data_IF_967310278413
#
_entry.id   IF_967310278413
#
_cell.length_a   1.000
_cell.length_b   1.000
_cell.length_c   1.000
_cell.angle_alpha   90.00
_cell.angle_beta   90.00
_cell.angle_gamma   90.00
#
_symmetry.space_group_name_H-M   'P 1'
#
loop_
_entity.id
_entity.type
_entity.pdbx_description
1 polymer ?
#
# COMPACT_ATOMS: atom_id res chain seq x y z
N UNK A 1 0.10 21.82 -20.08
CA UNK A 1 -0.51 21.31 -19.52
C UNK A 1 -1.53 22.14 -18.00
N UNK A 2 -2.86 21.85 -18.25
CA UNK A 2 -3.39 22.16 -17.68
C UNK A 2 -4.00 21.46 -15.97
N UNK A 3 -4.09 22.30 -14.84
CA UNK A 3 -4.29 22.07 -13.34
C UNK A 3 -5.71 21.10 -13.36
N UNK A 4 -5.78 19.98 -12.83
CA UNK A 4 -7.15 19.37 -12.64
C UNK A 4 -7.36 18.70 -11.55
N UNK A 5 -8.73 18.93 -10.79
CA UNK A 5 -9.05 18.50 -9.56
C UNK A 5 -10.26 18.21 -9.84
N UNK A 6 -10.31 16.78 -8.68
CA UNK A 6 -11.80 15.98 -9.16
C UNK A 6 -11.89 15.95 -7.44
N UNK A 7 -13.29 16.47 -6.98
CA UNK A 7 -13.56 15.64 -5.76
C UNK A 7 -14.69 14.78 -6.03
N UNK A 8 -14.78 14.13 -5.07
CA UNK A 8 -15.82 12.41 -5.90
C UNK A 8 -16.21 11.96 -4.22
N UNK A 9 -16.88 11.25 -4.34
CA UNK A 9 -17.65 10.36 -3.36
C UNK A 9 -17.50 8.78 -4.25
N UNK A 10 -17.20 7.56 -3.40
CA UNK A 10 -17.10 6.40 -4.09
C UNK A 10 -17.37 5.37 -2.90
N UNK A 11 -18.11 4.57 -3.22
CA UNK A 11 -18.64 3.36 -2.48
C UNK A 11 -18.08 2.10 -3.34
N UNK A 12 -17.95 0.85 -2.40
CA UNK A 12 -17.92 -0.41 -2.66
C UNK A 12 -18.42 -1.18 -1.63
N UNK A 13 -18.93 -2.43 -2.13
CA UNK A 13 -19.48 -3.30 -1.31
C UNK A 13 -19.47 -4.63 -1.81
N UNK A 14 -18.70 -5.69 -1.33
CA UNK A 14 -19.19 -7.09 -1.23
C UNK A 14 -19.75 -8.11 -0.73
N UNK A 15 -20.60 -8.85 -1.07
CA UNK A 15 -21.47 -9.68 -0.22
C UNK A 15 -21.01 -11.17 -0.10
N UNK A 16 -21.15 -11.77 0.92
CA UNK A 16 -20.63 -13.35 0.65
C UNK A 16 -21.63 -14.37 -0.43
N UNK A 17 -20.94 -15.13 -1.01
CA UNK A 17 -21.42 -15.90 -2.27
C UNK A 17 -22.16 -16.92 -1.34
N UNK A 18 -22.29 -17.37 0.14
CA UNK A 18 -23.07 -18.60 0.40
C UNK A 18 -24.03 -17.79 0.97
N UNK A 19 -24.23 -16.97 1.51
CA UNK A 19 -25.54 -16.67 2.00
C UNK A 19 -26.41 -14.95 1.37
N UNK A 20 -25.45 -14.48 0.86
CA UNK A 20 -25.82 -13.30 0.27
C UNK A 20 -25.62 -12.00 1.52
N UNK A 21 -24.94 -12.40 2.47
CA UNK A 21 -24.82 -10.87 3.54
C UNK A 21 -23.14 -10.19 2.97
N UNK A 22 -23.52 -9.09 3.91
CA UNK A 22 -22.39 -8.38 3.96
C UNK A 22 -21.06 -8.70 4.49
N UNK A 23 -20.33 -8.56 3.14
CA UNK A 23 -18.85 -9.39 3.74
C UNK A 23 -18.09 -7.93 4.31
N UNK A 24 -17.91 -6.72 3.50
CA UNK A 24 -17.02 -5.92 3.40
C UNK A 24 -17.74 -4.96 2.39
N UNK A 25 -17.79 -3.40 3.14
CA UNK A 25 -18.08 -2.02 2.47
C UNK A 25 -16.79 -0.93 2.84
N UNK A 26 -16.60 0.38 1.80
CA UNK A 26 -15.77 1.05 1.65
C UNK A 26 -15.99 2.05 1.12
N UNK A 27 -16.93 3.01 2.18
CA UNK A 27 -17.52 4.36 1.14
C UNK A 27 -16.40 5.33 1.81
N UNK A 28 -16.43 6.59 1.08
CA UNK A 28 -15.97 8.00 1.81
C UNK A 28 -15.40 8.99 0.52
N UNK A 29 -15.41 10.12 0.68
CA UNK A 29 -15.00 11.12 0.22
C UNK A 29 -13.53 11.16 -0.35
N UNK A 30 -13.07 11.54 -2.07
CA UNK A 30 -11.72 11.08 -2.13
C UNK A 30 -11.30 12.84 -2.80
N UNK A 31 -10.06 13.10 -3.51
CA UNK A 31 -9.48 14.15 -4.34
C UNK A 31 -8.63 13.84 -4.80
N UNK A 32 -8.76 13.36 -6.32
CA UNK A 32 -7.88 13.68 -7.28
C UNK A 32 -7.09 14.87 -7.62
N UNK A 33 -6.09 14.83 -7.80
CA UNK A 33 -5.11 15.91 -8.71
C UNK A 33 -3.98 15.64 -9.86
N UNK A 34 -4.23 16.47 -10.38
CA UNK A 34 -2.86 16.60 -11.43
C UNK A 34 -2.37 17.77 -11.70
N UNK A 35 -1.39 18.03 -11.45
CA UNK A 35 -0.63 20.00 -11.22
C UNK A 35 -0.15 19.98 -12.72
N UNK A 36 -0.18 21.22 -13.53
CA UNK A 36 0.90 21.57 -14.35
C UNK A 36 2.31 20.96 -14.33
N UNK A 37 2.61 20.53 -13.49
CA UNK A 37 4.15 20.39 -13.01
C UNK A 37 3.92 18.59 -13.53
N UNK A 38 2.80 17.89 -13.91
CA UNK A 38 2.14 16.53 -14.07
C UNK A 38 2.64 15.47 -12.75
N UNK A 39 2.89 16.03 -11.55
CA UNK A 39 2.64 15.20 -10.05
C UNK A 39 0.77 15.12 -10.39
N UNK A 40 0.75 13.83 -10.05
CA UNK A 40 -0.58 13.20 -9.61
C UNK A 40 -0.96 13.13 -8.48
N UNK A 41 -2.36 13.40 -7.53
CA UNK A 41 -2.35 12.44 -6.42
C UNK A 41 -3.91 12.07 -6.57
N UNK A 42 -3.90 11.04 -5.62
CA UNK A 42 -5.41 10.24 -4.90
C UNK A 42 -5.30 10.48 -3.76
N UNK A 43 -6.32 11.57 -3.08
CA UNK A 43 -6.52 10.98 -1.75
C UNK A 43 -8.00 10.25 -1.50
N UNK A 44 -8.34 10.18 -0.53
CA UNK A 44 -9.81 9.11 -0.07
C UNK A 44 -9.50 9.23 1.85
N UNK A 45 -10.88 9.61 2.20
CA UNK A 45 -11.25 8.91 3.60
C UNK A 45 -11.99 8.03 3.81
N UNK A 46 -12.31 6.88 4.30
CA UNK A 46 -13.16 6.04 3.85
C UNK A 46 -13.31 5.14 5.22
N UNK A 47 -14.93 5.46 5.45
CA UNK A 47 -15.64 4.64 6.23
C UNK A 47 -15.94 3.36 5.71
N UNK A 48 -15.50 2.16 6.87
CA UNK A 48 -14.99 0.85 6.46
C UNK A 48 -16.26 0.26 7.55
N UNK A 49 -16.27 -0.64 7.05
CA UNK A 49 -17.50 -2.03 7.40
C UNK A 49 -16.85 -3.48 7.19
N UNK A 50 -16.38 -4.23 8.13
CA UNK A 50 -15.43 -5.52 7.76
C UNK A 50 -15.89 -7.18 8.56
N UNK A 51 -16.99 -7.78 8.06
CA UNK A 51 -17.50 -8.46 8.80
C UNK A 51 -16.91 -9.81 8.77
N UNK A 52 -15.80 -10.26 9.82
CA UNK A 52 -14.77 -11.46 9.66
C UNK A 52 -15.50 -11.97 10.17
N UNK A 53 -16.28 -13.28 9.76
CA UNK A 53 -16.46 -15.37 10.68
C UNK A 53 -15.45 -15.65 10.23
N UNK A 54 -14.53 -15.60 10.21
CA UNK A 54 -13.16 -16.99 10.45
C UNK A 54 -11.83 -16.00 11.33
N UNK A 55 -11.07 -15.75 12.18
CA UNK A 55 -10.17 -15.81 12.33
C UNK A 55 -9.30 -15.68 10.88
N UNK A 56 -8.60 -14.38 10.93
CA UNK A 56 -7.61 -14.56 9.81
C UNK A 56 -6.21 -14.33 10.36
N UNK A 57 -5.70 -15.44 10.20
CA UNK A 57 -4.02 -15.43 10.38
C UNK A 57 -3.43 -14.76 9.02
N UNK A 58 -2.40 -13.73 9.50
CA UNK A 58 -1.78 -13.40 8.05
C UNK A 58 -0.40 -15.07 7.32
N UNK A 59 -0.99 -15.25 6.08
CA UNK A 59 0.14 -16.41 5.60
C UNK A 59 1.39 -16.40 5.99
N UNK A 60 2.10 -17.12 6.21
CA UNK A 60 3.37 -17.20 6.20
C UNK A 60 4.27 -17.54 7.51
N UNK A 61 5.74 -18.26 7.92
CA UNK A 61 6.34 -18.71 8.47
C UNK A 61 6.82 -17.24 9.42
N UNK A 62 6.55 -16.18 9.24
CA UNK A 62 6.60 -15.47 10.23
C UNK A 62 5.48 -16.52 11.60
N UNK A 63 6.02 -17.00 12.50
CA UNK A 63 4.46 -16.97 13.96
C UNK A 63 5.11 -15.46 14.40
N UNK A 64 3.91 -14.88 13.99
CA UNK A 64 3.63 -13.63 14.37
C UNK A 64 2.18 -13.97 15.55
N UNK A 65 2.70 -14.73 16.68
CA UNK A 65 1.72 -15.08 17.59
C UNK A 65 0.62 -14.44 18.26
N UNK A 66 0.18 -13.50 17.50
CA UNK A 66 -0.69 -12.27 17.85
C UNK A 66 -1.16 -10.98 16.85
N UNK A 67 -0.75 -11.16 15.99
CA UNK A 67 -1.67 -9.88 14.71
C UNK A 67 -2.82 -10.75 14.33
N UNK A 68 -3.63 -11.94 14.82
CA UNK A 68 -5.07 -12.12 14.65
C UNK A 68 -5.62 -11.34 14.48
N UNK A 69 -6.73 -11.36 13.18
CA UNK A 69 -7.82 -10.36 13.02
C UNK A 69 -9.30 -11.33 14.10
N UNK A 70 -9.38 -10.72 15.07
CA UNK A 70 -10.52 -12.00 15.87
C UNK A 70 -12.03 -11.59 14.79
N UNK A 71 -12.76 -12.91 15.01
CA UNK A 71 -14.01 -12.82 14.67
C UNK A 71 -14.86 -11.53 14.97
N UNK A 72 -15.51 -10.82 14.02
CA UNK A 72 -16.58 -9.68 14.44
C UNK A 72 -17.04 -8.60 13.30
N UNK A 73 -17.55 -7.99 13.92
CA UNK A 73 -18.14 -6.87 13.00
C UNK A 73 -17.14 -5.74 13.33
N UNK A 74 -16.47 -5.01 12.51
CA UNK A 74 -15.98 -3.63 12.54
C UNK A 74 -16.25 -2.51 11.66
N UNK A 75 -16.17 -1.67 12.76
CA UNK A 75 -16.51 -0.02 11.89
C UNK A 75 -15.50 0.81 12.08
N UNK A 76 -15.23 1.54 10.85
CA UNK A 76 -13.81 2.32 11.00
C UNK A 76 -13.34 2.84 9.60
N UNK A 77 -12.45 4.13 10.43
CA UNK A 77 -12.24 5.29 9.77
C UNK A 77 -10.70 4.83 9.08
N UNK A 78 -10.54 5.01 7.66
CA UNK A 78 -9.08 4.81 7.40
C UNK A 78 -8.85 6.29 6.21
N UNK A 79 -7.72 6.77 6.19
CA UNK A 79 -6.87 7.61 4.80
C UNK A 79 -6.19 6.56 4.23
N UNK A 80 -6.43 6.96 2.77
CA UNK A 80 -5.76 5.82 1.92
C UNK A 80 -5.02 7.52 1.07
N UNK A 81 -3.85 7.42 0.90
CA UNK A 81 -3.05 8.47 -0.16
C UNK A 81 -2.39 7.60 -0.97
N UNK A 82 -2.12 8.28 -2.44
CA UNK A 82 -1.21 7.96 -3.40
C UNK A 82 -0.90 9.70 -3.99
N UNK A 83 1.01 9.38 -3.94
CA UNK A 83 1.76 10.60 -4.58
C UNK A 83 2.24 10.13 -5.31
N UNK A 84 2.33 11.09 -7.11
CA UNK A 84 3.34 10.48 -7.72
C UNK A 84 3.24 11.40 -8.29
N UNK A 85 5.40 12.02 -7.95
CA UNK A 85 5.84 12.79 -9.03
C UNK A 85 6.21 13.04 -10.06
N UNK A 86 6.38 13.83 -10.92
CA UNK A 86 6.52 13.51 -12.78
C UNK A 86 7.40 12.54 -13.17
N UNK A 87 7.10 11.76 -13.70
CA UNK A 87 7.33 10.74 -14.16
C UNK A 87 8.51 10.61 -15.73
N UNK A 88 8.28 12.00 -16.18
CA UNK A 88 9.33 12.32 -17.18
C UNK A 88 10.22 12.87 -17.00
N UNK A 89 10.58 13.02 -15.54
CA UNK A 89 12.14 13.23 -15.12
C UNK A 89 12.77 11.69 -14.66
N UNK A 90 14.09 12.18 -15.04
CA UNK A 90 15.45 11.52 -14.48
C UNK A 90 14.92 10.80 -13.24
N UNK A 91 14.20 11.54 -12.21
CA UNK A 91 14.15 10.56 -11.13
C UNK A 91 12.51 11.33 -10.73
N UNK A 92 12.20 10.03 -10.16
CA UNK A 92 10.65 10.32 -9.97
C UNK A 92 10.57 9.43 -8.84
N UNK A 93 9.77 9.50 -8.16
CA UNK A 93 9.21 8.44 -7.07
C UNK A 93 7.39 8.61 -6.96
N UNK A 94 6.93 7.11 -6.47
CA UNK A 94 5.51 6.81 -6.02
C UNK A 94 5.60 6.85 -4.56
N UNK A 95 4.45 7.44 -4.14
CA UNK A 95 4.66 7.47 -2.30
C UNK A 95 2.97 7.07 -2.17
N UNK A 96 2.53 5.76 -1.21
CA UNK A 96 1.68 5.28 -0.70
C UNK A 96 1.57 5.46 0.57
N UNK A 97 0.30 5.86 1.06
CA UNK A 97 0.05 5.95 2.31
C UNK A 97 -0.95 5.43 3.11
N UNK A 98 -1.09 4.22 3.40
CA UNK A 98 -2.51 4.20 4.64
C UNK A 98 -2.45 4.10 6.16
N UNK A 99 -3.09 5.24 6.38
CA UNK A 99 -3.24 5.33 7.84
C UNK A 99 -4.32 5.54 8.78
N UNK A 100 -4.80 5.19 9.90
CA UNK A 100 -5.81 5.44 10.19
C UNK A 100 -6.57 4.05 11.49
N UNK A 101 -7.71 4.18 11.27
CA UNK A 101 -8.55 3.06 12.25
C UNK A 101 -7.68 1.83 11.43
N UNK A 102 -7.91 0.68 12.26
CA UNK A 102 -7.73 -0.59 11.01
C UNK A 102 -8.25 -1.97 12.34
N UNK A 103 -9.52 -1.79 11.85
CA UNK A 103 -10.56 -2.94 12.63
C UNK A 103 -10.93 -2.50 13.88
N UNK A 104 -9.87 -3.89 14.97
CA UNK A 104 -10.25 -2.81 16.40
C UNK A 104 -8.56 -2.03 16.89
N UNK A 105 -7.74 -1.57 16.03
CA UNK A 105 -6.82 -1.28 16.37
C UNK A 105 -6.61 -0.23 15.51
N UNK A 106 -4.87 0.83 14.97
CA UNK A 106 -4.84 1.23 14.21
C UNK A 106 -3.54 0.74 13.18
N UNK A 107 -3.32 1.17 12.32
CA UNK A 107 -2.20 1.00 10.89
C UNK A 107 -1.76 2.40 10.07
N UNK A 108 -0.79 2.41 10.23
CA UNK A 108 0.25 3.40 9.75
C UNK A 108 1.31 2.45 9.12
N UNK A 109 0.88 2.85 7.09
CA UNK A 109 1.75 2.18 6.35
C UNK A 109 2.49 2.97 5.26
N UNK A 110 3.38 3.20 4.89
CA UNK A 110 3.90 4.34 3.88
C UNK A 110 5.10 3.14 3.23
N UNK A 111 4.71 3.36 1.50
CA UNK A 111 5.22 2.72 1.12
C UNK A 111 5.68 3.98 -0.40
N UNK A 112 7.46 4.43 -0.15
CA UNK A 112 8.39 4.40 -1.36
C UNK A 112 8.81 4.13 -2.60
N UNK A 113 8.28 4.18 -3.26
CA UNK A 113 9.00 4.04 -4.63
C UNK A 113 9.52 4.71 -5.95
N UNK A 114 11.02 4.80 -4.83
CA UNK A 114 12.03 6.02 -5.97
C UNK A 114 12.61 5.20 -7.26
N UNK A 115 12.30 5.62 -8.41
CA UNK A 115 13.10 5.48 -9.81
C UNK A 115 13.77 6.32 -10.02
N UNK A 116 14.95 6.25 -10.58
CA UNK A 116 16.17 6.78 -11.47
C UNK A 116 16.72 6.25 -12.50
N UNK A 117 16.29 6.54 -13.81
CA UNK A 117 16.99 6.52 -15.11
C UNK A 117 18.30 7.32 -15.11
N UNK A 118 18.97 6.45 -14.97
CA UNK A 118 20.82 7.43 -15.01
C UNK A 118 20.85 7.40 -16.44
N UNK A 119 20.41 6.83 -17.24
CA UNK A 119 20.54 6.61 -18.84
C UNK A 119 19.51 6.12 -19.81
N UNK A 120 19.70 6.01 -21.09
CA UNK A 120 18.65 5.43 -21.60
C UNK A 120 18.95 3.73 -21.65
N UNK A 121 19.97 2.96 -20.78
CA UNK A 121 20.20 1.75 -20.64
C UNK A 121 20.38 1.63 -19.47
N UNK A 122 20.39 2.35 -18.58
CA UNK A 122 20.15 1.88 -17.11
C UNK A 122 19.22 2.50 -16.28
N UNK A 123 18.45 1.95 -15.69
CA UNK A 123 17.67 2.17 -14.57
C UNK A 123 17.91 1.15 -13.05
N UNK A 124 17.57 2.70 -12.23
CA UNK A 124 17.68 2.20 -10.67
C UNK A 124 16.45 2.22 -10.43
N UNK A 125 15.79 1.36 -9.74
CA UNK A 125 14.53 1.72 -8.48
C UNK A 125 14.57 0.91 -7.03
N UNK A 126 13.97 1.68 -6.48
CA UNK A 126 13.86 1.31 -5.36
C UNK A 126 12.74 0.63 -4.43
N UNK A 127 12.05 0.15 -3.40
CA UNK A 127 11.25 0.50 -2.96
C UNK A 127 11.42 0.07 -1.33
N UNK A 128 10.35 1.15 -0.41
CA UNK A 128 10.94 0.86 0.97
C UNK A 128 9.57 1.06 1.35
N UNK A 129 9.09 0.05 2.33
CA UNK A 129 7.74 -0.23 2.97
C UNK A 129 7.48 -0.52 4.42
N UNK A 130 7.65 0.70 5.26
CA UNK A 130 7.15 0.76 6.50
C UNK A 130 6.06 0.42 6.70
N UNK A 131 5.68 -1.28 7.55
CA UNK A 131 4.43 -1.15 8.11
C UNK A 131 4.07 -0.87 9.69
N UNK A 132 3.16 -0.56 10.40
CA UNK A 132 2.69 -0.24 11.69
C UNK A 132 1.64 -0.54 11.98
N UNK A 133 1.19 -1.39 12.76
CA UNK A 133 0.11 -2.25 12.92
C UNK A 133 0.22 -1.81 14.75
N UNK A 134 -1.16 -1.80 16.08
CA UNK A 134 -0.84 -1.35 16.72
C UNK A 134 -2.45 -1.69 17.34
N UNK A 135 -2.82 -2.58 18.29
CA UNK A 135 -3.84 -3.21 18.85
C UNK A 135 -3.69 -3.17 20.09
N UNK A 136 -4.28 -1.94 21.05
CA UNK A 136 -3.45 -1.06 22.26
C UNK A 136 -4.84 -2.21 23.15
N UNK A 137 -5.93 -2.54 23.00
CA UNK A 137 -6.55 -3.62 23.80
C UNK A 137 -6.07 -4.72 23.86
N UNK A 138 -5.30 -5.17 23.15
CA UNK A 138 -5.01 -6.35 23.31
C UNK A 138 -3.50 -6.18 23.53
N UNK A 139 -2.65 -5.72 23.50
CA UNK A 139 -1.24 -5.26 24.09
C UNK A 139 -0.18 -5.54 22.90
N UNK A 140 -1.15 -5.56 21.62
CA UNK A 140 -0.63 -6.01 20.57
C UNK A 140 0.47 -5.13 20.06
N UNK A 141 1.56 -4.62 19.39
CA UNK A 141 2.42 -4.30 18.14
C UNK A 141 3.18 -4.52 17.52
N UNK A 142 2.95 -4.29 16.29
CA UNK A 142 3.83 -5.26 14.93
C UNK A 142 4.63 -3.78 14.22
N UNK A 143 5.47 -3.91 13.78
CA UNK A 143 6.14 -3.77 12.73
C UNK A 143 7.06 -4.17 11.99
N UNK A 144 6.81 -4.01 10.66
CA UNK A 144 7.80 -4.17 9.26
C UNK A 144 8.26 -3.47 8.08
N UNK A 145 9.46 -4.10 8.10
CA UNK A 145 10.43 -3.25 7.12
C UNK A 145 10.41 -3.99 6.05
N UNK A 146 10.17 -3.88 5.27
CA UNK A 146 10.19 -4.41 3.45
C UNK A 146 11.10 -3.64 2.50
N UNK A 147 12.19 -3.51 2.30
CA UNK A 147 13.05 -2.65 1.48
C UNK A 147 13.80 -3.58 0.35
N UNK A 148 13.45 -3.23 -1.11
CA UNK A 148 13.93 -3.84 -2.21
C UNK A 148 14.36 -2.52 -2.65
N UNK A 149 15.50 -3.46 -3.90
CA UNK A 149 16.50 -2.77 -4.54
C UNK A 149 16.29 -3.00 -5.96
N UNK A 150 16.49 -2.85 -7.06
CA UNK A 150 16.50 -3.36 -8.79
C UNK A 150 17.39 -2.25 -9.15
N UNK A 151 18.27 -2.97 -10.34
CA UNK A 151 18.43 -2.46 -11.07
C UNK A 151 18.73 -2.85 -12.55
N UNK A 152 18.32 -2.76 -13.93
CA UNK A 152 17.53 -2.81 -14.52
C UNK A 152 18.85 -1.61 -15.96
N UNK A 153 19.11 -3.22 -16.29
CA UNK A 153 20.12 -3.13 -17.67
C UNK A 153 19.07 -2.95 -19.40
N UNK A 154 19.42 -2.22 -20.31
CA UNK A 154 18.59 -2.12 -21.43
C UNK A 154 20.07 -2.17 -22.18
N UNK A 155 20.35 -3.43 -23.03
CA UNK A 155 21.24 -3.29 -24.27
C UNK A 155 20.37 -3.09 -25.29
N UNK A 156 19.11 -3.32 -25.35
CA UNK A 156 18.49 -2.73 -26.90
C UNK A 156 16.76 -2.63 -26.50
N UNK A 157 16.34 -1.99 -27.68
CA UNK A 157 14.18 -2.12 -27.25
C UNK A 157 14.13 -3.44 -27.46
N UNK A 158 14.87 -4.46 -27.77
CA UNK A 158 14.58 -6.07 -27.46
C UNK A 158 15.35 -6.95 -26.22
N UNK A 159 16.19 -6.03 -26.07
CA UNK A 159 16.98 -6.90 -25.30
C UNK A 159 17.75 -6.48 -23.83
N UNK A 160 16.88 -6.73 -22.63
CA UNK A 160 17.17 -6.05 -21.53
C UNK A 160 17.35 -6.96 -20.29
N UNK A 161 18.12 -6.87 -18.82
CA UNK A 161 18.41 -7.59 -17.80
C UNK A 161 18.20 -7.37 -16.87
N UNK A 162 17.82 -7.77 -15.96
CA UNK A 162 17.60 -7.11 -14.62
C UNK A 162 17.98 -7.97 -13.56
N UNK A 163 18.04 -7.65 -12.45
CA UNK A 163 18.07 -8.33 -11.32
C UNK A 163 17.69 -7.22 -9.68
N UNK A 164 17.36 -7.89 -9.05
CA UNK A 164 17.09 -6.98 -7.06
C UNK A 164 17.71 -7.96 -6.03
N UNK A 165 17.38 -7.43 -5.35
CA UNK A 165 17.60 -7.27 -3.61
C UNK A 165 16.50 -7.20 -3.10
N UNK A 166 15.88 -8.22 -2.25
CA UNK A 166 14.79 -7.67 -1.39
C UNK A 166 14.61 -8.32 0.09
N UNK A 167 14.81 -7.66 0.84
CA UNK A 167 15.25 -7.46 2.65
C UNK A 167 13.08 -7.74 3.34
N UNK A 168 12.60 -8.44 4.15
CA UNK A 168 11.77 -8.71 4.83
C UNK A 168 12.43 -8.94 5.95
N UNK A 169 12.11 -7.97 7.00
CA UNK A 169 12.48 -7.82 8.41
C UNK A 169 11.34 -8.83 9.26
N UNK A 170 10.34 -8.95 8.66
CA UNK A 170 9.53 -9.83 9.57
C UNK A 170 10.12 -11.19 9.48
N UNK A 171 10.14 -12.04 8.43
CA UNK A 171 10.97 -13.41 8.41
C UNK A 171 12.33 -13.58 8.14
N UNK A 172 12.74 -12.31 8.36
CA UNK A 172 14.33 -11.78 8.49
C UNK A 172 15.16 -12.81 7.22
N UNK A 173 14.71 -12.89 5.88
CA UNK A 173 14.95 -13.11 4.95
C UNK A 173 15.30 -11.72 3.88
N UNK A 174 16.41 -12.61 2.84
CA UNK A 174 16.42 -12.06 1.80
C UNK A 174 16.15 -12.50 0.05
N UNK A 175 15.46 -12.07 -0.35
CA UNK A 175 15.49 -12.44 -1.92
C UNK A 175 16.17 -11.65 -2.97
N UNK A 176 16.76 -12.67 -4.05
CA UNK A 176 17.41 -11.81 -4.90
C UNK A 176 17.01 -12.60 -6.22
#
# INVERSE_FOLDING_TARGET
MSNSHKVFVSGMQFNRVEDGSLESTSIGPGWSFQTKKSCIGNFRINYNIEDIREEYTFPGDAEIPDAEIPMGLYYYWDFRGMFITPMTRSFYTIAELDAGQFYDGTRFSITLRPTWNISSSFELSGMYQLNRLNFKDRHQEYTSHIGRFKLMYMYSTKLSASTFIQYNSEVDAIIT
#
